data_IF_607513990925
#
_entry.id   IF_607513990925
#
_cell.length_a   1.000
_cell.length_b   1.000
_cell.length_c   1.000
_cell.angle_alpha   90.00
_cell.angle_beta   90.00
_cell.angle_gamma   90.00
#
_symmetry.space_group_name_H-M   'P 1'
#
loop_
_entity.id
_entity.type
_entity.pdbx_description
1 polymer ?
#
# COMPACT_ATOMS: atom_id res chain seq x y z
N UNK A 1 63.60 62.03 -16.75
CA UNK A 1 62.79 62.38 -17.65
C UNK A 1 62.33 60.36 -17.75
N UNK A 2 61.61 59.71 -17.24
CA UNK A 2 60.30 59.57 -17.88
C UNK A 2 59.20 58.67 -16.40
N UNK A 3 58.44 59.10 -16.13
CA UNK A 3 57.70 58.26 -14.81
C UNK A 3 56.62 57.57 -16.22
N UNK A 4 56.47 56.41 -16.43
CA UNK A 4 55.27 55.87 -16.42
C UNK A 4 55.05 54.37 -16.79
N UNK A 5 55.27 53.44 -16.36
CA UNK A 5 54.72 51.93 -16.67
C UNK A 5 54.52 51.30 -15.08
N UNK A 6 53.45 51.76 -14.60
CA UNK A 6 53.23 51.05 -13.22
C UNK A 6 51.78 51.38 -12.98
N UNK A 7 50.64 50.60 -13.68
CA UNK A 7 48.99 50.69 -13.32
C UNK A 7 48.80 49.63 -14.34
N UNK A 8 48.63 48.43 -14.76
CA UNK A 8 48.12 48.15 -15.15
C UNK A 8 48.44 46.43 -14.97
N UNK A 9 48.57 45.92 -13.70
CA UNK A 9 48.24 44.47 -13.24
C UNK A 9 47.77 44.07 -11.83
N UNK A 10 46.79 44.46 -11.88
CA UNK A 10 45.61 44.36 -10.37
C UNK A 10 44.15 44.60 -10.57
N UNK A 11 43.76 44.45 -11.94
CA UNK A 11 42.16 44.27 -12.42
C UNK A 11 41.47 42.68 -12.74
N UNK A 12 42.47 41.58 -12.78
CA UNK A 12 42.73 40.68 -13.70
C UNK A 12 42.09 39.03 -12.95
N UNK A 13 42.22 39.75 -11.00
CA UNK A 13 41.41 38.72 -10.16
C UNK A 13 40.30 38.49 -9.30
N UNK A 14 39.38 39.19 -9.87
CA UNK A 14 38.00 39.23 -9.05
C UNK A 14 37.13 38.99 -9.60
N UNK A 15 37.28 38.41 -10.76
CA UNK A 15 35.69 37.47 -11.79
C UNK A 15 35.48 35.96 -11.82
N UNK A 16 36.58 35.46 -11.46
CA UNK A 16 36.15 34.08 -11.64
C UNK A 16 35.65 33.37 -10.38
N UNK A 17 35.14 33.65 -9.18
CA UNK A 17 33.99 33.60 -8.28
C UNK A 17 32.76 33.77 -8.19
N UNK A 18 32.11 33.64 -9.41
CA UNK A 18 30.79 34.43 -9.15
C UNK A 18 29.71 33.04 -9.73
N UNK A 19 30.50 32.08 -10.57
CA UNK A 19 29.92 30.96 -11.04
C UNK A 19 29.44 29.70 -10.41
N UNK A 20 29.71 29.69 -9.17
CA UNK A 20 28.26 28.93 -8.35
C UNK A 20 27.44 29.26 -7.65
N UNK A 21 26.52 29.40 -8.95
CA UNK A 21 24.93 29.64 -8.57
C UNK A 21 24.83 28.10 -7.38
N UNK A 22 23.51 28.76 -6.55
CA UNK A 22 23.58 27.01 -5.84
C UNK A 22 23.00 26.19 -7.28
N UNK A 23 23.63 24.97 -7.70
CA UNK A 23 22.81 24.32 -8.60
C UNK A 23 21.39 24.08 -8.23
N UNK A 24 20.79 24.55 -9.28
CA UNK A 24 19.26 24.43 -9.17
C UNK A 24 19.40 22.19 -8.90
N UNK A 25 18.93 21.54 -7.51
CA UNK A 25 19.07 20.78 -7.19
C UNK A 25 17.39 20.02 -8.27
N UNK A 26 18.10 19.71 -9.32
CA UNK A 26 16.39 19.13 -9.77
C UNK A 26 15.83 18.18 -8.99
N UNK A 27 14.72 18.68 -8.66
CA UNK A 27 14.27 17.51 -7.84
C UNK A 27 14.14 16.26 -8.60
N UNK A 28 15.15 14.79 -7.76
CA UNK A 28 14.88 13.21 -7.97
C UNK A 28 13.33 13.16 -8.31
N UNK A 29 13.38 12.68 -9.22
CA UNK A 29 12.22 12.31 -9.72
C UNK A 29 12.03 10.26 -9.63
N UNK A 30 10.48 10.06 -8.91
CA UNK A 30 10.65 8.87 -9.04
C UNK A 30 9.68 8.54 -9.80
N UNK A 31 9.62 7.92 -11.12
CA UNK A 31 9.01 7.08 -12.03
C UNK A 31 8.26 5.91 -11.13
N UNK A 32 6.77 5.63 -10.61
CA UNK A 32 5.88 4.73 -10.33
C UNK A 32 4.84 4.28 -11.52
N UNK A 33 4.66 3.16 -11.40
CA UNK A 33 3.97 2.03 -11.87
C UNK A 33 3.12 1.60 -11.15
N UNK A 34 1.38 2.07 -10.70
CA UNK A 34 0.81 1.47 -10.37
C UNK A 34 -0.72 1.45 -10.58
N UNK A 35 -0.93 0.28 -9.88
CA UNK A 35 -2.47 -0.23 -10.37
C UNK A 35 -3.72 0.93 -9.30
N UNK A 36 -5.03 1.16 -9.79
CA UNK A 36 -5.82 1.76 -8.74
C UNK A 36 -6.68 1.74 -7.74
N UNK A 37 -5.99 0.13 -6.86
CA UNK A 37 -7.07 0.48 -5.79
C UNK A 37 -6.05 1.05 -4.25
N UNK A 38 -5.06 1.49 -4.56
CA UNK A 38 -4.26 2.31 -3.67
C UNK A 38 -4.37 3.82 -4.25
N UNK A 39 -5.37 4.18 -4.98
CA UNK A 39 -5.45 5.59 -5.25
C UNK A 39 -5.21 6.85 -4.73
N UNK A 40 -6.28 6.10 -3.71
CA UNK A 40 -6.94 7.26 -2.60
C UNK A 40 -6.24 7.88 -2.03
N UNK A 41 -5.22 6.39 -1.29
CA UNK A 41 -4.46 6.48 0.07
C UNK A 41 -3.24 7.42 -0.63
N UNK A 42 -2.78 6.96 -1.84
CA UNK A 42 -1.58 7.74 -2.80
C UNK A 42 -1.77 8.79 -3.05
N UNK A 43 -2.87 9.38 -3.51
CA UNK A 43 -2.87 10.81 -3.93
C UNK A 43 -2.95 12.16 -2.54
N UNK A 44 -3.10 11.16 -1.24
CA UNK A 44 -2.75 12.11 -0.19
C UNK A 44 -1.69 12.02 0.24
N UNK A 45 -0.66 10.76 0.14
CA UNK A 45 0.28 10.49 0.82
C UNK A 45 1.71 11.08 -0.24
N UNK A 46 1.24 11.05 -1.30
CA UNK A 46 2.26 11.52 -2.71
C UNK A 46 2.81 12.95 -2.65
N UNK A 47 2.24 14.33 -2.39
CA UNK A 47 2.46 15.43 -1.94
C UNK A 47 3.41 15.21 -0.78
N UNK A 48 2.73 14.12 0.53
CA UNK A 48 3.56 14.48 1.64
C UNK A 48 5.24 14.37 1.23
N UNK A 49 5.02 13.33 0.73
CA UNK A 49 6.50 12.89 0.18
C UNK A 49 7.29 13.65 -0.84
N UNK A 50 6.64 14.67 -1.50
CA UNK A 50 7.07 15.08 -2.56
C UNK A 50 7.63 16.81 -1.52
N UNK A 51 6.81 17.01 -0.58
CA UNK A 51 7.42 17.94 0.29
C UNK A 51 8.41 17.52 1.32
N UNK A 52 8.70 16.32 1.70
CA UNK A 52 9.50 16.07 2.99
C UNK A 52 10.86 15.40 1.81
N UNK A 53 10.67 15.13 1.03
CA UNK A 53 11.68 14.40 0.12
C UNK A 53 12.75 15.71 -0.76
N UNK A 54 11.64 16.69 -1.07
CA UNK A 54 11.88 17.95 -2.05
C UNK A 54 11.95 16.71 -3.96
N UNK A 55 11.46 15.31 -3.88
CA UNK A 55 11.38 14.71 -5.19
C UNK A 55 9.88 15.38 -5.68
N UNK A 56 9.77 14.53 -6.73
CA UNK A 56 8.47 14.26 -7.70
C UNK A 56 8.34 13.07 -8.26
N UNK A 57 6.75 12.47 -7.78
CA UNK A 57 6.14 11.85 -8.52
C UNK A 57 5.81 11.22 -9.76
N UNK A 58 6.23 10.93 -10.65
CA UNK A 58 6.01 10.57 -12.25
C UNK A 58 5.03 9.52 -11.99
N UNK A 59 3.67 9.27 -12.01
CA UNK A 59 2.92 8.23 -11.87
C UNK A 59 2.06 7.63 -13.34
N UNK A 60 2.43 6.39 -13.44
CA UNK A 60 1.70 6.06 -14.45
C UNK A 60 0.90 4.68 -14.10
N UNK A 61 -0.75 4.81 -14.44
CA UNK A 61 -1.17 4.28 -14.01
C UNK A 61 -2.16 2.74 -14.91
N UNK A 62 -2.08 1.43 -14.61
CA UNK A 62 -1.93 0.37 -15.12
C UNK A 62 -2.98 -0.47 -14.19
N UNK A 63 -2.99 -1.60 -15.39
CA UNK A 63 -3.65 -2.74 -14.67
C UNK A 63 -2.77 -3.59 -14.24
N UNK A 64 -2.94 -4.09 -12.74
CA UNK A 64 -1.86 -4.57 -12.12
C UNK A 64 -1.51 -5.79 -13.07
N UNK A 65 -2.41 -6.90 -13.55
CA UNK A 65 -2.09 -7.88 -14.56
C UNK A 65 -3.22 -7.91 -15.66
N UNK A 66 -2.91 -9.13 -16.76
CA UNK A 66 -3.71 -9.23 -17.89
C UNK A 66 -2.93 -8.75 -19.01
N UNK A 67 -3.72 -8.95 -20.39
CA UNK A 67 -3.03 -8.40 -21.44
C UNK A 67 -3.15 -7.08 -22.20
N UNK A 68 -4.49 -6.38 -21.50
CA UNK A 68 -4.34 -4.74 -21.72
C UNK A 68 -3.18 -4.11 -22.18
N UNK A 69 -3.34 -2.89 -22.88
CA UNK A 69 -1.93 -1.99 -23.61
C UNK A 69 -1.67 -1.20 -22.26
N UNK A 70 -2.16 -0.97 -21.52
CA UNK A 70 -2.10 -0.60 -19.87
C UNK A 70 -1.63 -1.36 -18.96
N UNK A 71 -1.83 -2.54 -19.15
CA UNK A 71 -1.50 -3.21 -18.13
C UNK A 71 0.29 -3.66 -18.33
N UNK A 72 0.54 -3.39 -16.57
CA UNK A 72 1.95 -3.08 -16.20
C UNK A 72 3.11 -4.04 -16.52
N UNK A 73 2.33 -6.02 -16.76
CA UNK A 73 3.47 -6.86 -17.24
C UNK A 73 3.44 -6.61 -18.87
N UNK A 74 2.42 -5.86 -19.36
CA UNK A 74 2.75 -5.69 -21.01
C UNK A 74 3.58 -4.23 -21.21
N UNK A 75 3.52 -3.40 -20.34
CA UNK A 75 4.42 -1.99 -20.21
C UNK A 75 5.71 -2.44 -20.33
N UNK A 76 5.63 -3.35 -19.23
CA UNK A 76 7.53 -4.13 -19.38
C UNK A 76 7.77 -4.77 -20.48
N UNK A 77 7.18 -5.49 -21.22
CA UNK A 77 7.51 -6.32 -22.26
C UNK A 77 7.75 -5.00 -23.47
N UNK A 78 7.17 -4.15 -23.63
CA UNK A 78 7.36 -2.85 -24.35
C UNK A 78 8.72 -2.61 -24.14
N UNK A 79 9.70 -2.84 -23.02
CA UNK A 79 10.67 -1.80 -22.45
C UNK A 79 10.25 -0.38 -21.70
N UNK A 80 9.62 -0.46 -21.20
CA UNK A 80 8.45 0.98 -20.63
C UNK A 80 9.82 0.75 -19.43
N UNK A 81 10.27 2.17 -18.98
CA UNK A 81 11.14 1.65 -17.22
C UNK A 81 10.02 2.59 -16.34
N UNK A 82 10.21 1.85 -14.85
CA UNK A 82 10.12 2.43 -13.62
C UNK A 82 10.86 2.90 -12.55
N UNK A 83 10.85 3.29 -11.82
CA UNK A 83 11.29 2.91 -9.97
C UNK A 83 11.07 2.33 -9.66
N UNK A 84 9.71 2.42 -9.55
CA UNK A 84 8.89 1.86 -8.26
C UNK A 84 7.66 1.23 -9.21
N UNK A 85 7.22 0.06 -8.32
CA UNK A 85 6.05 -0.79 -8.82
C UNK A 85 4.89 -0.61 -7.50
N UNK A 86 3.95 -0.48 -7.40
CA UNK A 86 2.80 -0.15 -6.34
C UNK A 86 1.61 -0.98 -6.64
N UNK A 87 1.28 -1.99 -6.44
CA UNK A 87 0.50 -3.32 -7.10
C UNK A 87 0.44 -4.27 -5.95
N UNK A 88 -0.87 -4.62 -5.91
CA UNK A 88 -1.40 -6.05 -4.86
C UNK A 88 -0.45 -7.16 -5.16
N UNK A 89 -0.12 -7.45 -4.00
CA UNK A 89 0.75 -7.81 -3.36
C UNK A 89 0.91 -9.54 -4.82
N UNK A 90 0.21 -10.09 -4.73
CA UNK A 90 0.33 -10.88 -5.78
C UNK A 90 0.73 -11.11 -7.27
N UNK A 91 0.72 -9.46 -7.31
CA UNK A 91 0.88 -9.34 -9.29
C UNK A 91 2.38 -8.57 -9.03
N UNK A 92 2.67 -8.22 -7.62
CA UNK A 92 4.36 -7.56 -7.74
C UNK A 92 5.12 -8.89 -7.80
N UNK A 93 4.60 -10.16 -6.95
CA UNK A 93 5.27 -11.59 -6.68
C UNK A 93 5.49 -12.49 -8.50
N UNK A 94 4.12 -11.43 -9.13
CA UNK A 94 4.64 -12.31 -10.63
C UNK A 94 5.64 -11.08 -11.32
N UNK A 95 6.06 -9.94 -11.10
CA UNK A 95 6.46 -9.76 -11.52
C UNK A 95 8.26 -9.56 -11.01
N UNK A 96 8.36 -10.00 -9.88
CA UNK A 96 8.97 -10.82 -9.37
C UNK A 96 10.18 -11.71 -10.02
N UNK A 97 9.17 -12.97 -10.32
CA UNK A 97 9.45 -13.72 -10.79
C UNK A 97 9.63 -13.55 -12.32
N UNK A 98 9.02 -12.40 -12.95
CA UNK A 98 9.64 -12.05 -14.25
C UNK A 98 10.37 -11.34 -14.58
N UNK A 99 11.20 -11.27 -13.37
CA UNK A 99 12.36 -10.06 -13.54
C UNK A 99 13.00 -8.75 -13.25
N UNK A 100 11.22 -8.20 -13.42
CA UNK A 100 11.10 -6.63 -13.44
C UNK A 100 10.97 -5.78 -12.50
N UNK A 101 11.23 -6.72 -11.38
CA UNK A 101 10.95 -6.07 -9.93
C UNK A 101 12.33 -7.37 -8.83
N UNK A 102 13.31 -5.82 -8.22
CA UNK A 102 14.54 -6.66 -7.64
C UNK A 102 13.88 -7.73 -6.30
N UNK A 103 14.40 -8.66 -6.48
CA UNK A 103 14.04 -9.66 -5.67
C UNK A 103 14.49 -9.38 -3.97
N UNK A 104 13.93 -8.80 -2.82
CA UNK A 104 14.23 -8.63 -1.84
C UNK A 104 13.57 -7.40 -1.22
N UNK A 105 13.11 -6.63 -2.31
CA UNK A 105 12.69 -4.90 -2.32
C UNK A 105 11.48 -4.56 -1.85
N UNK A 106 10.64 -5.78 -2.01
CA UNK A 106 8.98 -6.27 -2.05
C UNK A 106 8.67 -5.72 -0.52
N UNK A 107 7.63 -4.70 -0.24
CA UNK A 107 7.18 -4.37 1.44
C UNK A 107 5.84 -4.07 1.15
N UNK A 108 5.31 -4.94 1.85
CA UNK A 108 4.00 -4.93 2.39
C UNK A 108 3.75 -3.76 3.56
N UNK A 109 2.07 -2.69 2.62
CA UNK A 109 2.19 -1.43 3.37
C UNK A 109 0.84 -1.28 3.56
N UNK A 110 -0.46 -1.90 2.60
CA UNK A 110 -1.53 -1.91 3.08
C UNK A 110 -2.17 -2.84 3.00
N UNK A 111 -3.50 -3.33 3.53
CA UNK A 111 -4.34 -4.52 3.19
C UNK A 111 -5.80 -3.76 3.38
N UNK A 112 -6.31 -4.67 2.35
CA UNK A 112 -8.06 -4.41 2.07
C UNK A 112 -8.78 -5.60 2.61
N UNK A 113 -9.79 -5.44 4.12
CA UNK A 113 -10.62 -6.73 4.33
C UNK A 113 -11.80 -6.50 3.33
N UNK A 114 -12.37 -7.69 3.28
CA UNK A 114 -13.44 -7.96 2.81
C UNK A 114 -14.74 -7.59 3.84
N UNK A 115 -15.61 -6.14 3.50
CA UNK A 115 -16.88 -5.95 4.01
C UNK A 115 -17.88 -5.92 3.29
N UNK A 116 -18.85 -5.82 4.28
CA UNK A 116 -20.21 -6.16 3.84
C UNK A 116 -21.25 -4.75 3.99
N UNK A 117 -21.93 -4.46 2.22
CA UNK A 117 -22.88 -3.25 2.47
C UNK A 117 -24.34 -3.70 2.41
N UNK A 118 -25.39 -2.64 3.15
CA UNK A 118 -26.42 -2.52 2.88
C UNK A 118 -27.26 -1.62 1.91
N UNK A 119 -28.25 -1.25 1.29
CA UNK A 119 -28.73 -0.21 0.72
C UNK A 119 -28.94 0.71 1.83
N UNK A 120 -28.69 2.14 1.85
CA UNK A 120 -28.49 3.40 2.31
C UNK A 120 -30.00 3.38 3.15
N UNK A 121 -30.01 3.77 4.51
CA UNK A 121 -31.69 3.52 5.04
C UNK A 121 -31.46 2.31 5.30
N UNK A 122 -31.12 1.33 5.03
CA UNK A 122 -31.31 -0.01 5.31
C UNK A 122 -30.95 -0.54 6.84
N UNK A 123 -31.59 -1.35 7.95
CA UNK A 123 -30.69 -1.53 8.79
C UNK A 123 -29.84 -2.13 8.65
N UNK A 124 -28.74 -2.12 9.45
CA UNK A 124 -27.34 -2.65 10.18
C UNK A 124 -27.51 -4.26 10.60
N UNK A 125 -27.57 -4.94 9.63
CA UNK A 125 -27.24 -6.50 10.47
C UNK A 125 -25.86 -6.62 11.22
N UNK A 126 -26.25 -7.75 12.30
CA UNK A 126 -24.78 -7.60 12.79
C UNK A 126 -24.31 -8.80 12.32
N UNK A 127 -22.94 -8.40 11.86
CA UNK A 127 -21.85 -9.64 11.65
C UNK A 127 -20.95 -9.33 12.50
N UNK A 128 -20.75 -8.73 13.97
CA UNK A 128 -19.59 -9.06 14.69
C UNK A 128 -18.99 -10.14 15.07
N UNK A 129 -19.76 -11.45 14.89
CA UNK A 129 -19.16 -12.52 14.97
C UNK A 129 -19.26 -13.40 13.61
N UNK A 130 -18.51 -14.64 13.65
CA UNK A 130 -18.80 -16.08 13.08
C UNK A 130 -20.85 -16.16 12.78
N UNK A 131 -21.36 -16.33 14.45
CA UNK A 131 -22.41 -16.93 14.55
C UNK A 131 -23.52 -15.66 14.01
N UNK A 132 -23.03 -14.93 14.57
CA UNK A 132 -23.75 -12.97 13.71
C UNK A 132 -24.34 -13.34 12.42
N UNK A 133 -22.87 -13.60 11.75
CA UNK A 133 -22.60 -13.34 10.49
C UNK A 133 -23.62 -14.60 9.59
N UNK A 134 -23.27 -15.50 10.18
CA UNK A 134 -24.00 -16.65 9.87
C UNK A 134 -25.72 -16.70 9.73
N UNK A 135 -26.16 -16.56 11.07
CA UNK A 135 -27.82 -16.29 11.28
C UNK A 135 -28.11 -14.38 10.24
N UNK A 136 -27.68 -13.79 9.85
CA UNK A 136 -27.67 -12.48 8.72
C UNK A 136 -27.65 -13.43 7.91
N UNK A 137 -26.60 -13.97 7.30
CA UNK A 137 -26.70 -14.60 5.93
C UNK A 137 -27.94 -15.68 5.63
N UNK A 138 -28.34 -15.80 6.39
CA UNK A 138 -29.25 -17.45 6.38
C UNK A 138 -30.53 -16.54 6.40
N UNK A 139 -30.96 -15.29 6.81
CA UNK A 139 -31.88 -14.41 6.89
C UNK A 139 -32.12 -13.34 5.10
N UNK A 140 -31.30 -13.04 5.35
CA UNK A 140 -30.62 -12.39 4.13
C UNK A 140 -31.65 -13.15 2.54
N UNK A 141 -32.55 -12.01 1.87
CA UNK A 141 -32.97 -12.14 0.92
C UNK A 141 -32.39 -12.67 -0.64
N UNK A 142 -31.40 -12.20 -0.39
CA UNK A 142 -30.54 -11.59 -1.87
C UNK A 142 -28.98 -11.57 -1.19
N UNK A 143 -28.42 -12.24 -1.78
CA UNK A 143 -26.90 -11.85 -1.37
C UNK A 143 -25.77 -11.92 -2.79
N UNK A 144 -24.84 -10.44 -2.90
CA UNK A 144 -24.44 -10.39 -4.19
C UNK A 144 -22.73 -10.13 -3.79
N UNK A 145 -21.70 -10.94 -4.68
CA UNK A 145 -20.29 -10.69 -4.51
C UNK A 145 -19.69 -10.99 -5.84
N UNK A 146 -18.16 -10.34 -6.12
CA UNK A 146 -17.51 -10.22 -7.07
C UNK A 146 -17.29 -11.06 -7.62
N UNK A 147 -17.14 -10.99 -9.51
CA UNK A 147 -16.83 -11.91 -9.92
C UNK A 147 -14.96 -12.13 -10.03
N UNK A 148 -14.33 -11.96 -8.73
CA UNK A 148 -13.09 -12.34 -9.12
C UNK A 148 -12.60 -13.06 -7.95
N UNK A 149 -11.31 -13.37 -7.21
CA UNK A 149 -11.18 -14.37 -5.95
C UNK A 149 -11.56 -14.07 -4.78
N UNK A 150 -12.42 -12.88 -4.94
CA UNK A 150 -13.04 -12.77 -3.61
C UNK A 150 -14.80 -13.45 -3.30
N UNK A 151 -14.74 -13.29 -4.69
CA UNK A 151 -16.43 -13.96 -4.72
C UNK A 151 -15.78 -15.76 -4.90
N UNK A 152 -14.80 -15.80 -5.50
CA UNK A 152 -14.67 -17.33 -5.16
C UNK A 152 -14.54 -17.89 -3.67
N UNK A 153 -13.69 -17.00 -3.19
CA UNK A 153 -13.90 -17.43 -1.75
C UNK A 153 -14.78 -17.36 -0.89
N UNK A 154 -16.24 -16.08 -1.37
CA UNK A 154 -17.04 -16.03 -0.71
C UNK A 154 -18.32 -17.40 -1.07
N UNK A 155 -18.44 -17.75 -2.41
CA UNK A 155 -18.84 -18.93 -2.90
C UNK A 155 -18.69 -20.35 -2.42
N UNK A 156 -17.21 -20.91 -2.11
CA UNK A 156 -16.17 -21.80 -2.02
C UNK A 156 -16.50 -22.49 -0.92
N UNK A 157 -16.02 -20.85 -0.18
CA UNK A 157 -14.93 -21.33 1.06
C UNK A 157 -16.29 -20.42 2.56
N UNK A 158 -16.59 -19.56 2.17
CA UNK A 158 -17.01 -18.76 3.30
C UNK A 158 -17.96 -19.60 3.90
N UNK A 159 -19.14 -19.35 2.52
CA UNK A 159 -20.51 -20.57 3.25
C UNK A 159 -20.22 -21.57 3.48
N UNK A 160 -19.20 -22.26 3.08
CA UNK A 160 -18.88 -23.74 3.27
C UNK A 160 -18.59 -23.90 5.48
N UNK A 161 -16.98 -22.87 5.69
CA UNK A 161 -16.95 -22.87 6.67
C UNK A 161 -18.18 -22.21 7.84
N UNK A 162 -19.16 -21.28 7.41
CA UNK A 162 -20.56 -21.26 8.10
C UNK A 162 -21.55 -22.21 7.85
N UNK A 163 -21.00 -23.82 7.16
CA UNK A 163 -22.33 -25.06 7.12
C UNK A 163 -23.48 -24.25 6.34
N UNK A 164 -23.89 -23.36 5.85
CA UNK A 164 -25.17 -22.66 5.44
C UNK A 164 -25.20 -22.68 3.61
N UNK A 165 -24.41 -23.92 2.98
CA UNK A 165 -24.07 -23.39 1.41
C UNK A 165 -25.47 -23.62 0.77
N UNK A 166 -26.18 -24.97 1.29
CA UNK A 166 -27.27 -25.55 0.69
C UNK A 166 -28.71 -24.67 1.01
N UNK A 167 -28.30 -23.27 1.95
CA UNK A 167 -29.45 -22.68 2.06
C UNK A 167 -29.20 -20.87 1.50
N UNK A 168 -28.16 -20.89 1.42
CA UNK A 168 -27.60 -19.64 0.71
C UNK A 168 -27.68 -19.23 -0.95
N UNK A 169 -27.19 -20.61 -1.57
CA UNK A 169 -26.34 -20.51 -3.27
C UNK A 169 -27.50 -20.43 -3.97
N UNK A 170 -28.83 -20.73 -3.63
CA UNK A 170 -29.91 -19.97 -4.48
C UNK A 170 -30.41 -18.60 -4.31
N UNK A 171 -29.90 -17.88 -3.23
CA UNK A 171 -30.47 -16.35 -3.18
C UNK A 171 -28.93 -15.47 -3.35
N UNK A 172 -28.24 -16.32 -3.61
CA UNK A 172 -26.59 -15.28 -4.29
C UNK A 172 -26.01 -15.69 -5.34
N UNK A 173 -25.87 -14.63 -5.85
CA UNK A 173 -24.93 -14.44 -7.36
C UNK A 173 -23.97 -13.76 -7.33
N UNK A 174 -22.69 -13.88 -7.97
CA UNK A 174 -21.59 -13.65 -9.20
C UNK A 174 -22.30 -11.79 -9.66
N UNK A 175 -21.38 -11.01 -9.76
CA UNK A 175 -21.58 -9.98 -10.23
C UNK A 175 -20.22 -9.05 -10.93
N UNK A 176 -19.85 -8.01 -11.54
CA UNK A 176 -18.82 -8.08 -12.43
C UNK A 176 -18.41 -6.86 -10.94
N UNK A 177 -17.02 -7.07 -10.58
CA UNK A 177 -16.36 -6.20 -9.30
C UNK A 177 -17.00 -4.93 -8.75
N UNK A 178 -16.72 -4.15 -9.85
CA UNK A 178 -17.34 -2.78 -10.13
C UNK A 178 -18.35 -2.37 -10.06
N UNK A 179 -19.72 -3.73 -9.61
CA UNK A 179 -21.22 -3.07 -9.84
C UNK A 179 -21.71 -3.92 -8.64
N UNK A 180 -20.57 -4.70 -7.44
CA UNK A 180 -21.24 -5.35 -6.78
C UNK A 180 -21.93 -4.07 -5.60
N UNK A 181 -21.40 -2.82 -5.12
CA UNK A 181 -22.43 -1.95 -4.20
C UNK A 181 -23.30 -1.07 -5.18
N UNK A 182 -23.73 -0.84 -5.89
CA UNK A 182 -24.42 -0.47 -7.45
C UNK A 182 -25.43 -1.44 -7.37
N UNK A 183 -25.07 -2.54 -7.38
CA UNK A 183 -26.61 -4.07 -7.37
C UNK A 183 -27.20 -3.53 -5.70
N UNK A 184 -26.65 -3.51 -4.72
CA UNK A 184 -27.13 -3.22 -3.93
C UNK A 184 -28.05 -2.05 -3.62
N UNK A 185 -27.53 -0.66 -3.95
CA UNK A 185 -27.64 0.68 -4.00
C UNK A 185 -29.16 0.82 -4.47
N UNK A 186 -29.14 0.07 -5.97
CA UNK A 186 -30.69 -0.18 -6.76
C UNK A 186 -31.38 -0.89 -6.13
N UNK A 187 -31.49 -1.69 -5.13
CA UNK A 187 -31.84 -2.60 -4.45
C UNK A 187 -32.70 -3.71 -5.07
N UNK A 188 -31.22 -4.17 -5.83
CA UNK A 188 -31.24 -5.38 -6.87
C UNK A 188 -30.51 -6.77 -6.00
N UNK A 189 -29.83 -6.49 -4.90
CA UNK A 189 -29.49 -7.25 -3.91
C UNK A 189 -29.84 -6.82 -2.31
N UNK A 190 -30.16 -7.81 -1.29
CA UNK A 190 -30.00 -6.85 -0.11
C UNK A 190 -28.52 -6.49 0.55
N UNK A 191 -27.68 -7.76 0.16
CA UNK A 191 -26.32 -7.81 0.68
C UNK A 191 -25.55 -7.87 0.04
N UNK A 192 -24.23 -6.87 0.16
CA UNK A 192 -23.05 -7.03 -1.10
C UNK A 192 -21.90 -7.27 0.05
N UNK A 193 -20.99 -7.90 -0.84
CA UNK A 193 -19.94 -8.19 -0.52
C UNK A 193 -18.65 -8.10 -1.53
N UNK A 194 -17.85 -6.90 -0.50
CA UNK A 194 -16.50 -6.80 -1.47
C UNK A 194 -15.46 -5.74 -0.64
N UNK A 195 -14.30 -5.65 -1.42
CA UNK A 195 -13.35 -5.07 -0.29
C UNK A 195 -13.75 -3.71 0.59
N UNK A 196 -13.68 -3.31 1.09
CA UNK A 196 -13.92 -2.20 2.10
C UNK A 196 -13.71 -1.06 1.15
N UNK A 197 -12.07 -1.37 0.55
CA UNK A 197 -11.85 0.17 0.17
C UNK A 197 -12.35 0.52 -1.77
N UNK A 198 -13.58 -0.83 -1.96
CA UNK A 198 -14.16 -0.38 -3.30
C UNK A 198 -15.61 -0.22 -2.71
N UNK A 199 -16.20 -0.41 -1.76
CA UNK A 199 -17.30 -0.09 -1.03
C UNK A 199 -17.91 1.68 -0.74
N UNK A 200 -16.42 1.89 0.25
CA UNK A 200 -16.90 3.12 0.77
C UNK A 200 -17.09 4.08 -0.34
N UNK A 201 -16.53 3.97 -1.50
CA UNK A 201 -16.54 5.52 -2.61
C UNK A 201 -18.07 5.48 -2.92
N UNK A 202 -18.88 4.43 -3.23
CA UNK A 202 -20.03 4.30 -3.56
C UNK A 202 -21.65 4.69 -2.95
N UNK A 203 -22.36 5.73 -3.72
CA UNK A 203 -23.75 6.46 -2.88
C UNK A 203 -24.68 5.25 -2.94
N UNK A 204 -25.44 5.45 -2.10
CA UNK A 204 -26.23 4.69 -2.00
C UNK A 204 -26.60 3.44 -1.03
N UNK A 205 -24.75 3.01 -0.58
CA UNK A 205 -24.54 2.00 0.40
C UNK A 205 -24.18 2.56 1.70
N UNK A 206 -24.58 1.49 2.67
CA UNK A 206 -23.80 1.78 4.08
C UNK A 206 -22.92 0.23 3.96
N UNK A 207 -21.65 0.79 4.04
CA UNK A 207 -20.74 -0.17 5.00
C UNK A 207 -20.95 -0.77 6.36
N UNK A 208 -21.55 -1.98 6.39
CA UNK A 208 -21.88 -2.87 7.39
C UNK A 208 -20.93 -2.69 8.94
N UNK A 209 -19.74 -3.21 8.12
CA UNK A 209 -18.55 -3.22 8.85
C UNK A 209 -17.76 -4.54 7.78
N UNK A 210 -16.79 -5.05 8.64
CA UNK A 210 -15.50 -6.21 7.47
C UNK A 210 -16.01 -7.33 8.31
N UNK A 211 -15.37 -8.67 7.30
CA UNK A 211 -15.92 -9.83 8.05
C UNK A 211 -15.23 -9.95 9.57
N UNK A 212 -15.99 -11.17 10.22
CA UNK A 212 -14.75 -11.69 11.85
C UNK A 212 -13.67 -11.69 11.48
N UNK A 213 -12.60 -11.76 12.30
CA UNK A 213 -11.32 -11.86 12.04
C UNK A 213 -10.83 -13.60 11.17
N UNK A 214 -11.70 -14.66 11.76
CA UNK A 214 -11.89 -15.96 11.71
C UNK A 214 -12.03 -16.42 10.32
N UNK A 215 -12.73 -15.65 9.63
CA UNK A 215 -13.15 -15.66 8.39
C UNK A 215 -12.95 -14.53 7.13
N UNK A 216 -11.93 -13.63 7.76
CA UNK A 216 -11.68 -12.52 7.12
C UNK A 216 -10.69 -13.16 6.10
N UNK A 217 -10.45 -12.31 4.78
CA UNK A 217 -9.78 -12.56 3.99
C UNK A 217 -9.17 -11.16 2.89
N UNK A 218 -7.59 -11.07 2.95
CA UNK A 218 -7.49 -9.77 2.99
C UNK A 218 -6.91 -9.41 1.59
N UNK A 219 -7.18 -8.97 0.88
CA UNK A 219 -5.91 -8.11 -0.80
C UNK A 219 -4.85 -7.26 0.23
N UNK A 220 -3.60 -7.99 -0.47
CA UNK A 220 -2.42 -7.16 0.86
C UNK A 220 -2.18 -6.37 -0.80
N UNK A 221 -1.60 -5.00 -0.17
CA UNK A 221 -1.30 -4.09 -1.55
C UNK A 221 0.80 -3.93 -1.05
N UNK A 222 1.62 -4.07 -1.77
CA UNK A 222 2.48 -3.99 -1.52
C UNK A 222 3.24 -2.88 -2.89
N UNK A 223 5.01 -2.58 -2.69
CA UNK A 223 5.49 -1.78 -3.20
C UNK A 223 7.03 -2.54 -3.51
N UNK A 224 7.74 -2.65 -4.50
CA UNK A 224 9.22 -3.19 -5.20
C UNK A 224 10.05 -2.29 -6.10
N UNK A 225 10.97 -2.07 -5.96
CA UNK A 225 11.98 -1.33 -6.93
C UNK A 225 12.21 -1.99 -8.38
N UNK A 226 11.83 -1.84 -9.26
CA UNK A 226 12.12 -1.85 -10.58
C UNK A 226 13.60 -2.25 -11.12
N UNK A 227 13.72 -3.62 -11.84
CA UNK A 227 15.07 -3.45 -12.00
C UNK A 227 15.04 -2.83 -13.12
N UNK A 228 14.64 -1.76 -13.88
CA UNK A 228 14.99 -0.99 -14.54
C UNK A 228 15.18 0.38 -13.99
N UNK A 229 15.27 0.51 -12.42
CA UNK A 229 14.90 1.80 -12.10
C UNK A 229 16.39 2.78 -12.49
N UNK A 230 15.94 4.02 -12.44
CA UNK A 230 17.10 4.96 -12.65
C UNK A 230 16.86 5.58 -11.41
N UNK A 231 16.54 5.87 -10.39
CA UNK A 231 16.38 6.56 -9.50
C UNK A 231 15.73 5.48 -7.99
N UNK A 232 16.60 3.95 -7.90
CA UNK A 232 16.30 3.08 -7.07
C UNK A 232 16.56 3.51 -5.70
N UNK A 233 17.11 4.58 -5.21
CA UNK A 233 17.08 5.40 -3.87
C UNK A 233 16.20 6.18 -3.16
N UNK A 234 15.36 6.66 -4.78
CA UNK A 234 14.11 7.58 -4.40
C UNK A 234 13.11 6.18 -4.20
N UNK A 235 13.08 5.55 -5.42
CA UNK A 235 12.23 4.05 -5.19
C UNK A 235 12.30 3.78 -3.69
N UNK A 236 13.30 3.68 -2.96
CA UNK A 236 13.37 2.90 -2.03
C UNK A 236 12.95 3.62 -0.36
N UNK A 237 13.10 4.58 -0.52
CA UNK A 237 12.64 6.34 -0.09
C UNK A 237 10.57 6.20 0.43
N UNK A 238 10.52 6.56 -1.53
CA UNK A 238 9.01 6.21 -1.29
C UNK A 238 8.02 4.86 -0.84
N UNK A 239 8.84 3.39 -0.85
CA UNK A 239 8.17 2.58 -0.34
C UNK A 239 8.31 2.47 1.09
N UNK A 240 9.57 3.00 1.63
CA UNK A 240 9.86 3.20 3.53
C UNK A 240 8.82 3.89 3.83
N UNK A 241 8.40 5.07 2.89
CA UNK A 241 7.27 6.33 3.55
C UNK A 241 5.86 5.77 3.22
N UNK A 242 5.53 4.75 2.35
CA UNK A 242 4.47 4.64 2.64
C UNK A 242 4.20 3.10 3.18
N UNK A 243 5.18 3.04 3.90
CA UNK A 243 5.19 1.58 4.83
C UNK A 243 5.47 2.56 6.54
N UNK A 244 5.48 3.51 6.46
CA UNK A 244 5.89 4.01 7.88
C UNK A 244 4.74 4.38 9.10
N UNK A 245 4.46 4.78 9.91
CA UNK A 245 3.90 5.03 11.17
C UNK A 245 3.03 6.36 10.38
N UNK A 246 3.41 6.88 9.80
CA UNK A 246 2.90 8.19 9.36
C UNK A 246 1.56 8.49 7.89
N UNK A 247 2.25 7.70 7.37
CA UNK A 247 1.15 7.02 6.12
C UNK A 247 -0.10 6.25 6.99
N UNK A 248 -0.08 6.16 7.84
CA UNK A 248 -1.29 4.91 8.43
C UNK A 248 -2.49 5.54 8.56
N UNK A 249 -2.54 7.13 9.19
CA UNK A 249 -4.18 7.92 8.79
C UNK A 249 -4.52 7.92 7.54
N UNK A 250 -3.52 8.54 6.33
CA UNK A 250 -4.40 8.26 4.66
C UNK A 250 -4.53 7.26 4.70
N UNK A 251 -4.19 5.71 4.91
CA UNK A 251 -4.24 4.68 4.27
C UNK A 251 -5.89 4.22 5.33
N UNK A 252 -5.67 4.35 6.57
CA UNK A 252 -7.34 4.21 6.93
C UNK A 252 -8.44 4.97 6.96
N UNK A 253 -8.47 6.76 6.51
CA UNK A 253 -9.27 7.01 5.63
C UNK A 253 -9.84 7.00 4.43
N UNK A 254 -8.60 5.99 3.53
CA UNK A 254 -9.05 5.20 2.62
C UNK A 254 -9.49 4.35 1.85
N UNK A 255 -9.78 3.94 3.63
CA UNK A 255 -10.57 2.30 4.00
C UNK A 255 -10.03 0.61 3.69
N UNK A 256 -8.50 1.14 3.42
CA UNK A 256 -7.32 -0.03 4.19
C UNK A 256 -7.00 0.15 5.16
N UNK A 257 -6.69 -1.02 5.62
CA UNK A 257 -5.50 -1.56 6.95
C UNK A 257 -4.15 -1.02 6.66
N UNK A 258 -3.70 -0.54 7.33
CA UNK A 258 -1.79 -0.24 7.52
C UNK A 258 -1.62 -1.25 7.89
N UNK A 259 -0.29 -1.83 7.40
CA UNK A 259 0.59 -2.69 7.46
C UNK A 259 2.07 -2.10 7.73
N UNK A 260 2.02 -1.75 8.94
CA UNK A 260 3.28 -0.79 9.61
C UNK A 260 4.32 -2.03 9.33
N UNK A 261 5.51 -1.66 8.67
CA UNK A 261 6.92 -2.36 9.13
C UNK A 261 7.66 -2.32 10.69
N UNK A 262 7.57 -3.44 11.14
CA UNK A 262 8.70 -3.74 12.49
C UNK A 262 9.05 -2.38 12.40
N UNK A 263 9.15 -1.52 13.69
CA UNK A 263 9.99 -0.76 13.90
C UNK A 263 11.69 -1.59 14.56
N UNK A 264 12.98 -0.85 13.29
CA UNK A 264 14.00 -1.35 13.92
C UNK A 264 14.06 -1.05 15.63
N UNK A 265 14.11 -2.17 16.06
CA UNK A 265 14.45 -2.31 17.91
C UNK A 265 15.46 -1.27 18.15
N UNK A 266 15.20 -0.41 18.99
CA UNK A 266 16.26 0.48 19.07
C UNK A 266 17.61 -0.39 19.40
N UNK A 267 18.49 0.45 19.30
CA UNK A 267 20.25 0.13 19.32
C UNK A 267 19.86 -0.88 20.60
N UNK A 268 20.58 -2.23 21.12
CA UNK A 268 20.34 -2.59 22.43
C UNK A 268 21.31 -1.49 22.74
N UNK A 269 21.22 -0.82 24.03
CA UNK A 269 21.91 0.10 25.11
C UNK A 269 22.98 -1.69 25.22
N UNK A 270 24.61 -1.04 25.41
CA UNK A 270 25.29 -2.05 25.98
C UNK A 270 25.45 -2.04 27.28
N UNK A 271 24.85 -3.23 27.60
CA UNK A 271 24.60 -4.10 29.08
C UNK A 271 25.59 -3.34 29.62
N UNK A 272 25.38 -3.02 31.10
CA UNK A 272 26.33 -2.57 31.60
C UNK A 272 27.48 -3.90 32.43
N UNK A 273 28.26 -3.72 32.01
CA UNK A 273 29.36 -4.59 32.51
C UNK A 273 29.19 -5.35 33.79
N UNK A 274 29.55 -6.82 34.23
CA UNK A 274 28.99 -6.50 35.69
C UNK A 274 30.39 -6.58 36.08
N UNK A 275 30.00 -5.07 37.20
CA UNK A 275 31.14 -4.83 37.88
C UNK A 275 31.92 -5.57 38.34
N UNK A 276 33.49 -5.48 38.44
CA UNK A 276 34.29 -6.81 39.08
C UNK A 276 33.80 -6.90 40.55
N UNK A 277 33.54 -8.16 41.26
CA UNK A 277 33.27 -7.89 42.86
C UNK A 277 34.11 -7.90 43.40
N UNK A 278 34.34 -7.47 44.46
CA UNK A 278 35.41 -6.75 45.33
C UNK A 278 36.17 -8.08 45.80
N UNK A 279 37.54 -8.33 46.56
CA UNK A 279 37.89 -9.36 46.43
C UNK A 279 37.31 -10.06 47.90
N UNK A 280 36.70 -11.63 47.74
CA UNK A 280 36.30 -12.03 49.65
C UNK A 280 37.48 -12.26 50.01
N UNK A 281 37.30 -12.21 51.28
CA UNK A 281 38.30 -12.43 52.37
C UNK A 281 38.59 -13.40 52.75
N UNK A 282 40.23 -13.58 52.16
CA UNK A 282 40.69 -14.75 52.62
C UNK A 282 40.69 -15.91 53.84
N UNK A 283 40.50 -16.77 54.19
CA UNK A 283 40.37 -17.60 55.46
C UNK A 283 41.72 -17.39 56.38
N UNK A 284 41.92 -16.67 57.49
CA UNK A 284 43.27 -16.71 58.18
C UNK A 284 43.28 -17.95 58.97
N UNK A 285 45.02 -18.62 58.65
CA UNK A 285 44.88 -19.95 59.10
C UNK A 285 44.87 -19.80 60.60
N UNK A 286 44.52 -20.77 61.29
CA UNK A 286 44.18 -21.39 63.17
C UNK A 286 45.70 -21.19 63.47
#
# INVERSE_FOLDING_TARGET
MTIHKLRVRTLAFCVALALLGPGACLADQVKVMMSGWFAPAYRELGPLFEDETGSTLVTVWGAAAGTALNAIPVRFARGEWADALIVVSYALDDQIHAGNVVPGSKVDFARSPIGMVVREGAPKPDISSVDALRRTLLEAKSIVYPENAIGVYIANELFSRLGIDGRVKSKSRMAPAERVATVVANGDAEIGFQQVVELLPVKGVTVVGSLPAELQRYVVYSGGIATTAKNPVGAEALIRFLSSPDAAPAIMRSGLEPITAPQPLPPMQPQPQPQPQPPQPQPQPN
#
